data_IF_823263210160
#
_entry.id   IF_823263210160
#
_cell.length_a   1.000
_cell.length_b   1.000
_cell.length_c   1.000
_cell.angle_alpha   90.00
_cell.angle_beta   90.00
_cell.angle_gamma   90.00
#
_symmetry.space_group_name_H-M   'P 1'
#
loop_
_entity.id
_entity.type
_entity.pdbx_description
1 polymer ?
#
# COMPACT_ATOMS: atom_id res chain seq x y z
N UNK A 1 45.99 -15.29 -47.72
CA UNK A 1 47.60 -15.34 -46.96
C UNK A 1 47.71 -16.29 -46.32
N UNK A 2 48.85 -17.10 -46.58
CA UNK A 2 49.36 -18.30 -45.65
C UNK A 2 50.69 -18.06 -45.05
N UNK A 3 50.47 -18.00 -43.76
CA UNK A 3 51.67 -17.51 -42.95
C UNK A 3 53.04 -18.41 -43.59
N UNK A 4 54.08 -17.91 -44.04
CA UNK A 4 54.97 -18.02 -44.56
C UNK A 4 56.36 -18.68 -43.57
N UNK A 5 56.00 -18.96 -42.38
CA UNK A 5 57.21 -18.99 -41.48
C UNK A 5 56.90 -19.69 -40.36
N UNK A 6 57.37 -20.94 -40.00
CA UNK A 6 57.42 -21.57 -38.87
C UNK A 6 57.53 -20.65 -37.42
N UNK A 7 56.74 -20.82 -36.29
CA UNK A 7 56.21 -20.18 -35.60
C UNK A 7 57.56 -20.63 -33.95
N UNK A 8 58.43 -20.04 -33.78
CA UNK A 8 59.32 -20.68 -33.39
C UNK A 8 58.53 -20.34 -31.68
N UNK A 9 58.94 -21.67 -30.76
CA UNK A 9 58.38 -21.38 -28.89
C UNK A 9 58.98 -20.38 -28.38
N UNK A 10 59.74 -19.40 -28.54
CA UNK A 10 60.33 -18.34 -28.07
C UNK A 10 59.17 -17.32 -28.44
N UNK A 11 58.58 -17.25 -29.53
CA UNK A 11 57.11 -16.65 -29.46
C UNK A 11 55.42 -16.87 -29.04
N UNK A 12 55.46 -18.11 -28.24
CA UNK A 12 54.40 -18.53 -27.41
C UNK A 12 54.42 -17.49 -26.45
N UNK A 13 53.64 -16.77 -25.98
CA UNK A 13 53.90 -16.04 -24.89
C UNK A 13 52.85 -17.01 -23.96
N UNK A 14 53.27 -17.58 -22.92
CA UNK A 14 52.91 -18.44 -21.97
C UNK A 14 52.56 -17.48 -20.83
N UNK A 15 51.86 -16.79 -20.48
CA UNK A 15 51.47 -16.01 -19.67
C UNK A 15 51.73 -16.68 -18.41
N UNK A 16 52.63 -16.86 -16.82
CA UNK A 16 52.15 -17.98 -15.96
C UNK A 16 51.20 -17.89 -14.90
N UNK A 17 50.78 -16.04 -15.28
CA UNK A 17 49.46 -16.19 -14.30
C UNK A 17 48.38 -16.99 -15.27
N UNK A 18 48.25 -17.29 -16.36
CA UNK A 18 47.13 -18.21 -17.44
C UNK A 18 47.47 -19.18 -17.45
N UNK A 19 48.71 -19.39 -17.40
CA UNK A 19 49.05 -21.22 -16.98
C UNK A 19 48.84 -21.54 -15.74
N UNK A 20 49.53 -20.82 -14.65
CA UNK A 20 48.64 -21.29 -13.36
C UNK A 20 47.40 -21.34 -12.74
N UNK A 21 46.66 -20.33 -13.16
CA UNK A 21 45.34 -20.18 -13.46
C UNK A 21 44.65 -21.30 -14.14
N UNK A 22 44.72 -22.13 -15.18
CA UNK A 22 44.16 -22.96 -15.95
C UNK A 22 44.50 -24.25 -15.40
N UNK A 23 45.90 -24.52 -14.62
CA UNK A 23 46.22 -25.67 -13.50
C UNK A 23 45.51 -25.63 -13.08
N UNK A 24 45.52 -24.44 -11.74
CA UNK A 24 44.64 -24.08 -10.73
C UNK A 24 42.90 -24.66 -10.77
N UNK A 25 42.31 -24.42 -12.06
CA UNK A 25 41.38 -24.84 -12.24
C UNK A 25 40.86 -25.82 -12.43
N UNK A 26 42.23 -26.58 -13.06
CA UNK A 26 41.82 -28.28 -13.34
C UNK A 26 42.26 -29.41 -12.59
N UNK A 27 43.32 -28.37 -11.08
CA UNK A 27 43.19 -29.00 -9.99
C UNK A 27 41.48 -29.16 -8.90
N UNK A 28 41.18 -27.74 -9.55
CA UNK A 28 39.96 -27.53 -8.50
C UNK A 28 38.47 -27.85 -9.21
N UNK A 29 38.58 -29.11 -10.39
CA UNK A 29 37.35 -28.50 -11.01
C UNK A 29 36.35 -29.57 -10.43
N UNK A 30 35.48 -28.75 -10.25
CA UNK A 30 33.68 -29.40 -9.50
C UNK A 30 33.90 -30.81 -9.86
N UNK A 31 33.60 -31.48 -8.89
CA UNK A 31 33.25 -32.95 -8.20
C UNK A 31 31.65 -32.82 -8.67
N UNK A 32 31.01 -34.41 -8.34
CA UNK A 32 29.86 -34.39 -8.75
C UNK A 32 29.45 -34.11 -6.74
N UNK A 33 30.00 -34.39 -5.63
CA UNK A 33 29.89 -33.35 -4.52
C UNK A 33 29.56 -32.07 -4.46
N UNK A 34 30.30 -31.15 -5.33
CA UNK A 34 30.11 -29.71 -5.31
C UNK A 34 29.20 -29.78 -6.00
N UNK A 35 28.23 -30.23 -7.17
CA UNK A 35 27.64 -30.53 -7.58
C UNK A 35 25.97 -30.44 -6.94
N UNK A 36 25.99 -31.93 -6.20
CA UNK A 36 25.25 -31.96 -5.41
C UNK A 36 24.68 -30.99 -3.94
N UNK A 37 26.09 -30.00 -3.52
CA UNK A 37 25.66 -29.39 -2.66
C UNK A 37 25.89 -28.09 -3.17
N UNK A 38 25.69 -27.65 -4.61
CA UNK A 38 24.99 -26.82 -4.99
C UNK A 38 23.72 -26.91 -5.36
N UNK A 39 23.32 -27.87 -5.85
CA UNK A 39 22.05 -28.20 -6.06
C UNK A 39 20.79 -28.38 -4.31
N UNK A 40 21.97 -28.35 -3.42
CA UNK A 40 21.09 -28.43 -2.27
C UNK A 40 21.20 -26.72 -1.99
N UNK A 41 21.90 -26.47 -1.85
CA UNK A 41 21.95 -24.95 -1.59
C UNK A 41 21.18 -24.46 -2.51
N UNK A 42 20.96 -24.14 -3.91
CA UNK A 42 20.03 -23.70 -4.56
C UNK A 42 18.70 -24.28 -4.10
N UNK A 43 18.07 -25.12 -3.89
CA UNK A 43 16.38 -25.37 -3.16
C UNK A 43 16.41 -24.39 -2.06
N UNK A 44 17.79 -24.86 -1.47
CA UNK A 44 17.46 -23.51 0.08
C UNK A 44 16.96 -22.43 -0.17
N UNK A 45 18.15 -21.70 -1.01
CA UNK A 45 17.37 -20.07 -1.41
C UNK A 45 16.53 -20.04 -1.96
N UNK A 46 15.87 -20.90 -2.85
CA UNK A 46 14.68 -20.73 -3.08
C UNK A 46 13.35 -20.78 -1.94
N UNK A 47 13.62 -21.81 -0.91
CA UNK A 47 12.71 -22.00 -0.56
C UNK A 47 12.69 -20.32 0.69
N UNK A 48 14.35 -20.02 0.97
CA UNK A 48 14.14 -18.74 1.67
C UNK A 48 13.22 -17.62 1.09
N UNK A 49 13.57 -17.66 0.07
CA UNK A 49 13.08 -16.48 -1.04
C UNK A 49 11.50 -16.52 -0.51
N UNK A 50 10.66 -17.87 -0.44
CA UNK A 50 9.22 -17.88 -0.15
C UNK A 50 8.68 -17.06 1.19
N UNK A 51 10.05 -17.51 2.19
CA UNK A 51 9.75 -17.18 3.49
C UNK A 51 10.40 -15.86 3.72
N UNK A 52 10.86 -15.07 2.99
CA UNK A 52 11.86 -13.68 3.04
C UNK A 52 10.47 -12.73 3.22
N UNK A 53 10.50 -11.95 4.41
CA UNK A 53 9.21 -10.78 4.83
C UNK A 53 10.57 -9.22 4.28
N UNK A 54 11.88 -9.03 4.37
CA UNK A 54 13.01 -8.07 4.84
C UNK A 54 12.29 -6.90 3.70
N UNK A 55 11.70 -6.93 2.56
CA UNK A 55 11.38 -6.17 1.45
C UNK A 55 10.04 -5.44 2.26
N UNK A 56 9.49 -5.83 2.43
CA UNK A 56 7.81 -5.14 3.50
C UNK A 56 8.15 -4.40 4.73
N UNK A 57 9.59 -4.60 5.26
CA UNK A 57 10.11 -3.11 6.50
C UNK A 57 10.00 -1.73 5.65
N UNK A 58 10.30 -1.77 4.59
CA UNK A 58 10.62 -0.29 4.14
C UNK A 58 9.24 0.43 4.02
N UNK A 59 8.29 0.00 3.46
CA UNK A 59 7.07 0.39 2.97
C UNK A 59 6.08 0.20 4.56
N UNK A 60 5.79 -0.52 5.10
CA UNK A 60 5.76 -0.42 6.88
C UNK A 60 6.41 0.50 7.37
N UNK A 61 7.74 0.93 7.67
CA UNK A 61 8.21 1.87 8.28
C UNK A 61 7.93 3.11 7.74
N UNK A 62 7.79 3.39 6.29
CA UNK A 62 6.95 4.50 5.66
C UNK A 62 6.22 5.28 5.97
N UNK A 63 5.60 3.87 6.16
CA UNK A 63 3.76 4.50 6.55
C UNK A 63 3.42 5.06 7.88
N UNK A 64 4.14 4.65 8.87
CA UNK A 64 4.12 4.70 9.93
C UNK A 64 5.05 6.18 10.70
N UNK A 65 6.24 6.05 10.26
CA UNK A 65 7.26 7.20 9.90
C UNK A 65 5.94 8.83 9.10
N UNK A 66 6.03 8.68 8.18
CA UNK A 66 4.74 9.88 7.80
C UNK A 66 3.04 9.52 8.54
N UNK A 67 2.80 8.80 9.36
CA UNK A 67 1.73 8.67 9.88
C UNK A 67 2.15 9.83 10.90
N UNK A 68 3.55 9.42 11.95
CA UNK A 68 3.55 9.71 13.31
C UNK A 68 4.12 11.34 13.23
N UNK A 69 4.67 11.93 11.34
CA UNK A 69 5.10 13.41 11.63
C UNK A 69 3.65 14.20 11.13
N UNK A 70 2.42 13.31 10.41
CA UNK A 70 1.44 14.02 10.38
C UNK A 70 0.05 14.12 10.81
N UNK A 71 0.31 13.33 11.87
CA UNK A 71 -0.98 12.69 12.95
C UNK A 71 -1.97 13.68 13.25
N UNK A 72 -2.08 14.69 12.82
CA UNK A 72 -3.03 15.93 13.31
C UNK A 72 -4.13 15.99 11.84
N UNK A 73 -3.06 15.75 10.74
CA UNK A 73 -3.97 16.03 9.17
C UNK A 73 -4.22 14.30 8.60
N UNK A 74 -3.81 13.51 9.40
CA UNK A 74 -4.41 11.58 8.76
C UNK A 74 -5.57 11.45 9.41
N UNK A 75 -6.30 10.84 9.28
CA UNK A 75 -7.56 10.35 10.06
C UNK A 75 -8.00 8.92 9.50
N UNK A 76 -8.01 7.69 10.53
CA UNK A 76 -8.27 6.52 10.07
C UNK A 76 -7.32 5.87 10.83
N UNK A 77 -6.73 4.43 10.84
CA UNK A 77 -6.59 3.50 11.73
C UNK A 77 -5.35 3.08 11.47
N UNK A 78 -4.42 3.88 11.22
CA UNK A 78 -3.02 3.95 10.44
C UNK A 78 -2.15 3.41 11.63
N UNK A 79 -1.91 3.67 12.76
CA UNK A 79 -1.25 3.06 13.41
C UNK A 79 -2.02 1.52 13.96
N UNK A 80 -2.72 1.74 14.18
CA UNK A 80 -3.78 0.39 14.89
C UNK A 80 -3.53 -0.71 13.31
N UNK A 81 -3.66 -0.55 12.42
CA UNK A 81 -3.41 -1.50 11.41
C UNK A 81 -2.41 -1.85 11.01
N UNK A 82 -1.23 -1.04 11.02
CA UNK A 82 -0.16 -0.78 10.36
C UNK A 82 0.70 -1.41 11.85
N UNK A 83 1.18 -1.37 12.85
CA UNK A 83 1.77 -1.83 13.98
C UNK A 83 1.49 -3.35 14.07
N UNK A 84 -0.14 -3.68 14.44
CA UNK A 84 0.46 -5.12 14.50
C UNK A 84 0.55 -6.22 13.38
N UNK A 85 0.62 -5.29 11.97
CA UNK A 85 1.09 -5.92 10.86
C UNK A 85 2.30 -6.07 10.48
N UNK A 86 3.68 -5.25 11.61
CA UNK A 86 5.12 -4.87 11.35
C UNK A 86 5.43 -5.85 12.60
N UNK A 87 4.53 -6.06 13.82
CA UNK A 87 4.90 -7.18 14.20
C UNK A 87 5.05 -8.79 14.00
N UNK A 88 3.74 -8.67 13.03
CA UNK A 88 3.27 -9.86 12.46
C UNK A 88 5.03 -10.07 11.48
N UNK A 89 5.46 -9.59 10.71
CA UNK A 89 6.05 -9.33 10.16
C UNK A 89 7.57 -9.74 10.39
N UNK A 90 7.58 -8.79 11.54
CA UNK A 90 9.15 -9.19 12.24
C UNK A 90 8.89 -10.36 13.10
N UNK A 91 7.92 -11.39 13.86
CA UNK A 91 8.37 -12.48 14.08
C UNK A 91 8.27 -13.81 12.65
N UNK A 92 7.39 -12.87 11.20
CA UNK A 92 7.72 -14.07 10.32
C UNK A 92 9.28 -14.10 10.03
N UNK A 93 10.15 -12.84 10.23
CA UNK A 93 11.50 -12.87 9.88
C UNK A 93 12.06 -13.54 10.89
N UNK A 94 11.73 -13.69 12.31
CA UNK A 94 12.54 -14.65 13.36
C UNK A 94 12.32 -15.92 13.31
N UNK A 95 10.61 -16.30 12.54
CA UNK A 95 10.45 -17.80 12.36
C UNK A 95 11.12 -18.30 11.20
N UNK A 96 11.70 -17.25 9.91
CA UNK A 96 11.84 -18.04 9.11
C UNK A 96 13.22 -18.23 9.13
N UNK A 97 14.48 -17.12 9.85
CA UNK A 97 15.26 -17.16 10.11
C UNK A 97 15.84 -18.71 11.00
N UNK A 98 15.05 -19.49 11.92
CA UNK A 98 15.04 -20.83 12.02
C UNK A 98 14.84 -21.74 11.51
N UNK A 99 13.65 -21.63 10.63
CA UNK A 99 13.24 -22.70 10.13
C UNK A 99 13.99 -22.75 8.65
N UNK A 100 15.07 -21.97 8.55
CA UNK A 100 15.91 -22.26 7.38
C UNK A 100 17.37 -22.37 7.57
N UNK A 101 17.56 -22.13 9.16
CA UNK A 101 18.77 -22.70 10.18
C UNK A 101 18.53 -24.19 9.81
N UNK A 102 16.91 -24.79 10.21
CA UNK A 102 16.97 -25.84 10.45
C UNK A 102 16.88 -26.85 9.48
N UNK A 103 16.39 -26.19 7.78
CA UNK A 103 16.49 -26.90 6.83
C UNK A 103 17.63 -27.12 6.04
N UNK A 104 18.80 -26.30 6.19
CA UNK A 104 19.92 -26.60 6.32
C UNK A 104 20.89 -27.66 6.82
N UNK A 105 20.35 -27.44 8.36
CA UNK A 105 20.82 -28.80 9.52
C UNK A 105 20.41 -29.99 8.30
N UNK A 106 19.27 -30.12 7.81
CA UNK A 106 18.57 -31.11 7.80
C UNK A 106 19.24 -31.89 6.06
N UNK A 107 19.30 -30.84 5.09
CA UNK A 107 19.41 -30.94 4.06
C UNK A 107 20.90 -32.02 3.92
N UNK A 108 21.81 -31.56 4.67
CA UNK A 108 22.94 -32.58 4.88
C UNK A 108 22.93 -34.12 4.82
N UNK A 109 21.90 -34.57 5.37
CA UNK A 109 21.59 -35.92 5.46
C UNK A 109 20.42 -36.29 4.47
N UNK A 110 19.43 -35.55 4.68
CA UNK A 110 18.52 -35.64 3.63
C UNK A 110 18.67 -35.34 2.39
N UNK A 111 19.39 -34.87 1.60
CA UNK A 111 19.52 -34.81 0.47
C UNK A 111 19.19 -33.22 0.09
N UNK A 112 18.70 -33.46 -1.19
CA UNK A 112 17.57 -32.58 -2.20
C UNK A 112 16.18 -31.97 -1.13
N UNK A 113 15.81 -30.98 -1.08
CA UNK A 113 14.46 -30.58 -0.45
C UNK A 113 12.87 -30.99 -1.20
N UNK A 114 13.37 -31.15 -2.35
CA UNK A 114 11.95 -31.36 -3.13
C UNK A 114 12.21 -33.25 -2.93
N UNK A 115 13.27 -33.94 -2.68
CA UNK A 115 13.08 -35.19 -2.73
C UNK A 115 12.37 -35.60 -0.64
N UNK A 116 13.74 -35.08 0.02
CA UNK A 116 13.48 -35.51 1.33
C UNK A 116 11.70 -35.10 1.65
N UNK A 117 11.32 -36.32 2.34
CA UNK A 117 9.86 -36.22 2.98
C UNK A 117 10.01 -35.41 4.09
N UNK A 118 10.91 -35.36 4.65
CA UNK A 118 11.01 -34.66 6.22
C UNK A 118 11.14 -33.23 5.81
N UNK A 119 12.11 -32.48 4.93
CA UNK A 119 12.04 -31.33 4.41
C UNK A 119 10.43 -31.09 4.09
N UNK A 120 9.88 -31.60 2.77
CA UNK A 120 8.78 -31.54 2.40
C UNK A 120 7.24 -31.23 3.98
N UNK A 121 7.78 -32.06 4.31
CA UNK A 121 6.41 -31.81 5.59
C UNK A 121 6.98 -30.64 6.68
N UNK A 122 8.00 -30.32 6.97
CA UNK A 122 8.52 -29.17 7.53
C UNK A 122 8.31 -28.09 6.57
N UNK A 123 8.35 -27.63 5.47
CA UNK A 123 7.84 -26.84 4.30
C UNK A 123 6.69 -26.68 4.05
N UNK A 124 5.75 -27.91 4.02
CA UNK A 124 3.96 -27.75 3.72
C UNK A 124 3.18 -27.27 5.60
N UNK A 125 4.35 -27.15 6.78
CA UNK A 125 3.52 -26.80 8.13
C UNK A 125 3.98 -25.03 7.90
N UNK A 126 5.16 -24.62 7.10
CA UNK A 126 5.60 -23.87 7.03
C UNK A 126 4.44 -22.68 6.23
N UNK A 127 4.23 -23.44 4.65
CA UNK A 127 3.17 -23.11 4.20
C UNK A 127 2.35 -22.46 4.97
N UNK A 128 1.34 -23.65 5.61
CA UNK A 128 0.10 -23.61 6.29
C UNK A 128 0.05 -22.22 7.11
N UNK A 129 1.01 -22.43 8.37
CA UNK A 129 1.45 -21.44 9.55
C UNK A 129 1.86 -20.03 8.67
N UNK A 130 2.44 -19.26 7.40
CA UNK A 130 2.61 -18.27 6.73
C UNK A 130 1.17 -17.73 6.09
N UNK A 131 0.94 -18.76 5.54
CA UNK A 131 -0.66 -18.32 5.05
C UNK A 131 -1.58 -17.77 5.91
N UNK A 132 -1.99 -19.00 6.75
CA UNK A 132 -2.78 -18.80 7.64
C UNK A 132 -2.57 -17.25 8.06
N UNK A 133 -1.78 -16.71 8.92
CA UNK A 133 -1.18 -15.73 9.75
C UNK A 133 -1.14 -14.02 8.44
N UNK A 134 -0.82 -14.68 7.41
CA UNK A 134 -1.04 -13.27 6.24
C UNK A 134 -2.35 -13.14 6.46
N UNK A 135 -3.25 -14.26 5.69
CA UNK A 135 -4.30 -14.15 5.75
C UNK A 135 -5.24 -13.36 6.62
N UNK A 136 -5.26 -13.65 8.04
CA UNK A 136 -5.69 -12.73 9.26
C UNK A 136 -5.07 -12.20 9.79
N UNK A 137 -3.86 -11.73 9.85
CA UNK A 137 -3.17 -10.59 10.48
C UNK A 137 -2.80 -9.08 9.35
N UNK A 138 -2.86 -9.93 8.05
CA UNK A 138 -2.33 -8.61 6.77
C UNK A 138 -3.62 -8.44 6.13
N UNK A 139 -3.88 -9.56 5.80
CA UNK A 139 -5.22 -9.17 4.42
C UNK A 139 -6.20 -8.59 5.01
N UNK A 140 -6.69 -9.73 6.01
CA UNK A 140 -8.15 -9.25 6.50
C UNK A 140 -8.22 -7.09 7.07
N UNK A 141 -7.10 -7.26 7.81
CA UNK A 141 -7.17 -5.77 8.49
C UNK A 141 -6.93 -4.94 7.09
N UNK A 142 -6.29 -5.11 6.21
CA UNK A 142 -6.11 -4.35 4.58
C UNK A 142 -7.60 -4.33 3.78
N UNK A 143 -7.80 -5.58 3.67
CA UNK A 143 -9.46 -5.47 3.28
C UNK A 143 -10.46 -4.06 3.77
N UNK A 144 -10.44 -4.06 5.01
CA UNK A 144 -10.81 -2.79 5.80
C UNK A 144 -10.27 -1.23 5.91
N UNK A 145 -8.99 -1.45 5.82
CA UNK A 145 -8.31 0.14 6.26
C UNK A 145 -8.46 0.89 5.06
N UNK A 146 -8.73 1.98 5.48
CA UNK A 146 -8.90 3.11 4.68
C UNK A 146 -7.87 4.91 5.73
N UNK A 147 -8.20 5.50 5.20
CA UNK A 147 -7.51 6.73 5.55
C UNK A 147 -7.68 7.96 4.27
N UNK A 148 -8.00 9.14 5.37
CA UNK A 148 -8.36 10.35 4.76
C UNK A 148 -7.35 11.13 4.60
N UNK A 149 -6.97 12.20 4.40
CA UNK A 149 -6.00 13.61 4.60
C UNK A 149 -6.37 14.58 3.38
N UNK A 150 -6.27 16.08 4.30
CA UNK A 150 -6.03 17.16 3.47
C UNK A 150 -5.07 17.55 3.11
N UNK A 151 -4.08 16.96 3.28
CA UNK A 151 -2.59 16.71 2.50
C UNK A 151 -2.51 16.18 1.57
N UNK A 152 -2.09 16.35 0.54
CA UNK A 152 -2.18 15.80 -0.55
C UNK A 152 -0.95 15.25 -1.18
N UNK A 153 0.43 15.90 -0.59
CA UNK A 153 1.56 14.90 -0.60
C UNK A 153 1.79 14.09 0.42
N UNK A 154 1.13 13.97 1.64
CA UNK A 154 0.93 13.23 2.69
C UNK A 154 0.08 11.90 1.84
N UNK A 155 -0.51 12.18 1.51
CA UNK A 155 -1.85 10.91 0.94
C UNK A 155 -0.98 10.13 0.21
N UNK A 156 -0.60 11.08 -1.14
CA UNK A 156 0.07 9.84 -2.11
C UNK A 156 1.45 9.35 -1.55
N UNK A 157 2.27 10.04 -0.94
CA UNK A 157 3.30 8.83 -0.25
C UNK A 157 2.87 7.40 0.63
N UNK A 158 1.75 7.86 1.42
CA UNK A 158 1.15 6.72 1.92
C UNK A 158 0.74 5.61 1.16
N UNK A 159 -0.25 6.18 0.23
CA UNK A 159 -0.76 5.32 -1.15
C UNK A 159 0.44 4.80 -1.76
N UNK A 160 1.20 5.54 -1.84
CA UNK A 160 2.17 5.11 -2.81
C UNK A 160 2.98 4.07 -1.89
N UNK A 161 3.08 3.48 -1.09
CA UNK A 161 3.43 2.99 0.09
C UNK A 161 2.82 1.70 0.33
N UNK A 162 2.01 1.88 0.04
CA UNK A 162 0.26 1.05 0.03
C UNK A 162 0.69 -0.12 -0.74
N UNK A 163 0.17 0.51 -1.89
CA UNK A 163 0.74 0.00 -3.19
C UNK A 163 2.00 -0.70 -3.42
N UNK A 164 3.12 -0.58 -3.22
CA UNK A 164 4.43 -1.45 -3.28
C UNK A 164 4.59 -2.31 -1.88
N UNK A 165 3.83 -2.18 -0.83
CA UNK A 165 3.66 -3.41 0.25
C UNK A 165 2.18 -4.34 -0.37
N UNK A 166 1.39 -3.42 -1.19
CA UNK A 166 0.20 -4.70 -1.86
C UNK A 166 0.53 -5.31 -2.67
N UNK A 167 1.61 -4.94 -3.44
CA UNK A 167 2.52 -5.87 -4.31
C UNK A 167 3.18 -6.41 -4.28
N UNK A 168 4.04 -6.63 -2.87
CA UNK A 168 5.01 -7.82 -2.23
C UNK A 168 3.80 -8.70 -1.82
N UNK A 169 2.89 -8.53 -1.04
CA UNK A 169 1.77 -8.95 -0.62
C UNK A 169 1.33 -10.20 -2.14
N UNK A 170 0.90 -9.76 -2.50
CA UNK A 170 0.58 -10.36 -3.80
C UNK A 170 1.35 -11.72 -4.49
N UNK A 171 2.95 -11.34 -4.17
CA UNK A 171 3.58 -12.50 -4.64
C UNK A 171 3.66 -13.49 -3.42
N UNK A 172 3.33 -12.81 -2.25
CA UNK A 172 3.76 -13.99 -1.00
C UNK A 172 2.65 -14.97 -0.89
N UNK A 173 1.32 -14.73 -1.31
CA UNK A 173 -0.14 -14.96 -1.71
C UNK A 173 0.23 -16.09 -2.40
N UNK A 174 0.36 -15.27 -3.74
CA UNK A 174 0.95 -16.54 -4.95
C UNK A 174 1.46 -17.93 -4.54
N UNK A 175 2.63 -16.90 -4.15
CA UNK A 175 3.77 -18.72 -3.27
C UNK A 175 2.77 -19.39 -2.94
N UNK A 176 2.28 -18.88 -1.57
CA UNK A 176 2.02 -20.27 -0.68
C UNK A 176 0.71 -20.92 -1.23
N UNK A 177 -0.50 -20.34 -2.28
CA UNK A 177 -1.63 -20.88 -2.96
C UNK A 177 -0.60 -22.04 -3.79
N UNK A 178 0.49 -21.88 -4.41
CA UNK A 178 0.80 -22.49 -5.49
C UNK A 178 1.36 -23.84 -4.86
N UNK A 179 2.25 -23.43 -3.80
CA UNK A 179 2.64 -24.67 -3.24
C UNK A 179 2.23 -25.28 -1.79
N UNK A 180 0.90 -25.18 -1.76
CA UNK A 180 0.47 -26.43 -0.62
C UNK A 180 0.81 -27.42 -0.61
N UNK A 181 1.08 -28.24 -1.37
CA UNK A 181 1.44 -29.70 -1.76
C UNK A 181 2.23 -29.82 -1.07
N UNK A 182 3.42 -28.89 -1.25
CA UNK A 182 4.98 -28.90 -0.89
C UNK A 182 5.76 -27.87 -2.10
N UNK A 183 7.33 -28.08 -1.97
CA UNK A 183 8.43 -27.83 -2.17
C UNK A 183 8.65 -28.33 -3.61
N UNK A 184 8.76 -27.87 -4.62
CA UNK A 184 9.23 -28.03 -6.14
C UNK A 184 9.94 -26.85 -6.78
N UNK A 185 11.15 -27.13 -7.31
CA UNK A 185 12.10 -25.93 -8.08
C UNK A 185 11.03 -25.71 -8.89
N UNK A 186 11.30 -26.52 -10.12
CA UNK A 186 10.07 -26.09 -11.45
C UNK A 186 8.75 -25.01 -10.88
N UNK A 187 8.24 -25.78 -9.91
CA UNK A 187 7.04 -24.98 -9.77
C UNK A 187 6.94 -23.56 -9.18
N UNK A 188 8.05 -23.50 -8.33
CA UNK A 188 8.67 -22.19 -8.11
C UNK A 188 9.09 -21.10 -8.33
N UNK A 189 9.78 -21.83 -10.03
CA UNK A 189 10.47 -20.94 -10.75
C UNK A 189 9.22 -20.77 -11.30
N UNK A 190 8.35 -20.98 -12.04
CA UNK A 190 6.98 -20.95 -12.83
C UNK A 190 6.82 -19.38 -12.22
N UNK A 191 6.11 -19.84 -10.59
CA UNK A 191 5.48 -18.58 -9.60
C UNK A 191 6.24 -17.40 -10.12
N UNK A 192 7.68 -17.42 -9.80
CA UNK A 192 8.23 -16.09 -9.39
C UNK A 192 8.42 -15.30 -11.25
N UNK A 193 8.60 -15.85 -12.24
CA UNK A 193 8.02 -15.78 -13.57
C UNK A 193 6.98 -15.15 -13.97
N UNK A 194 6.06 -15.75 -13.42
CA UNK A 194 4.53 -15.19 -13.28
C UNK A 194 4.52 -14.46 -12.24
N UNK A 195 5.22 -13.89 -11.64
CA UNK A 195 4.82 -12.50 -10.27
C UNK A 195 5.73 -11.60 -11.28
N UNK A 196 6.89 -11.78 -12.14
CA UNK A 196 7.23 -10.66 -12.35
C UNK A 196 6.56 -9.85 -13.47
N UNK A 197 6.36 -10.38 -13.96
CA UNK A 197 5.34 -10.59 -15.57
C UNK A 197 4.04 -9.73 -15.16
N UNK A 198 3.32 -10.27 -14.05
CA UNK A 198 1.79 -9.86 -13.39
C UNK A 198 1.88 -8.70 -13.21
N UNK A 199 2.68 -8.31 -12.14
CA UNK A 199 3.39 -6.84 -11.97
C UNK A 199 3.39 -4.93 -12.84
N UNK A 200 3.69 -5.59 -13.92
CA UNK A 200 3.38 -4.47 -15.55
C UNK A 200 2.14 -4.37 -15.49
N UNK A 201 0.72 -4.60 -15.52
CA UNK A 201 0.01 -4.92 -17.06
C UNK A 201 -1.24 -4.67 -15.91
N UNK A 202 -1.01 -4.70 -14.40
CA UNK A 202 -2.51 -4.37 -13.66
C UNK A 202 -2.59 -2.64 -13.77
N UNK A 203 -4.11 -1.93 -14.43
CA UNK A 203 -3.83 -0.43 -14.10
C UNK A 203 -4.22 -0.52 -12.36
N UNK A 204 -3.05 0.00 -11.89
CA UNK A 204 -3.50 0.25 -10.26
C UNK A 204 -5.30 1.24 -10.01
N UNK A 205 -5.45 -0.13 -9.66
CA UNK A 205 -7.09 -0.10 -9.18
C UNK A 205 -6.90 1.39 -8.31
N UNK A 206 -7.96 2.58 -9.09
CA UNK A 206 -8.02 3.82 -7.73
C UNK A 206 -8.75 3.23 -6.82
N UNK A 207 -8.08 2.95 -5.74
CA UNK A 207 -8.67 2.57 -4.30
C UNK A 207 -10.08 3.42 -4.04
N UNK A 208 -11.06 3.12 -4.35
CA UNK A 208 -11.91 3.69 -3.54
C UNK A 208 -12.00 4.12 -2.28
N UNK A 209 -11.74 5.40 -1.71
CA UNK A 209 -11.62 6.06 0.02
C UNK A 209 -13.06 5.14 0.24
N UNK A 210 -13.07 4.11 0.61
CA UNK A 210 -13.79 3.58 1.30
C UNK A 210 -13.65 4.54 2.75
N UNK A 211 -14.03 5.29 2.93
CA UNK A 211 -13.75 6.22 4.20
C UNK A 211 -14.20 6.01 5.36
N UNK A 212 -13.79 4.78 6.43
CA UNK A 212 -14.04 4.25 7.65
C UNK A 212 -13.80 5.51 8.81
N UNK A 213 -15.07 6.14 8.29
CA UNK A 213 -15.11 7.62 9.83
C UNK A 213 -16.58 7.99 9.63
N UNK A 214 -17.11 8.05 9.02
CA UNK A 214 -18.68 8.36 9.07
C UNK A 214 -19.82 6.88 8.31
N UNK A 215 -21.03 6.95 8.91
CA UNK A 215 -21.73 6.29 8.65
C UNK A 215 -22.44 6.83 6.57
N UNK A 216 -21.97 7.77 6.46
CA UNK A 216 -22.15 8.75 5.01
C UNK A 216 -21.42 8.83 4.33
N UNK A 217 -20.95 7.79 3.88
CA UNK A 217 -19.80 7.76 2.65
C UNK A 217 -19.87 8.70 1.56
N UNK A 218 -21.14 8.48 1.08
CA UNK A 218 -21.70 9.28 -0.30
C UNK A 218 -21.67 10.40 -0.28
N UNK A 219 -22.38 11.41 1.38
CA UNK A 219 -22.43 12.71 1.53
C UNK A 219 -21.22 13.05 1.74
N UNK A 220 -20.42 12.43 2.19
CA UNK A 220 -18.81 12.57 2.53
C UNK A 220 -18.05 13.29 1.01
N UNK A 221 -18.30 12.02 0.25
CA UNK A 221 -17.23 12.25 -1.20
C UNK A 221 -18.05 13.47 -2.07
N UNK A 222 -19.34 13.85 -1.71
CA UNK A 222 -20.09 14.83 -2.38
C UNK A 222 -19.49 16.13 -1.95
N UNK A 223 -19.29 16.08 -0.56
CA UNK A 223 -19.02 17.48 0.17
C UNK A 223 -17.17 17.66 -0.13
N UNK A 224 -16.73 16.75 -0.38
CA UNK A 224 -15.00 16.05 -0.90
C UNK A 224 -14.77 16.77 -2.39
N UNK A 225 -15.99 16.56 -2.93
CA UNK A 225 -15.51 17.31 -4.26
C UNK A 225 -15.84 18.44 -4.34
N UNK A 226 -16.91 18.82 -3.52
CA UNK A 226 -17.68 20.23 -3.86
C UNK A 226 -15.85 20.96 -2.57
N UNK A 227 -16.09 20.63 -2.45
CA UNK A 227 -14.28 20.98 -1.21
C UNK A 227 -13.11 21.67 -2.22
N UNK A 228 -13.17 20.51 -3.26
CA UNK A 228 -11.94 20.33 -4.14
C UNK A 228 -12.08 21.47 -5.25
N UNK A 229 -13.64 21.70 -5.46
CA UNK A 229 -13.62 22.30 -6.54
C UNK A 229 -13.72 24.03 -6.92
N UNK A 230 -14.13 24.08 -5.22
CA UNK A 230 -13.71 25.42 -4.69
C UNK A 230 -12.90 25.86 -4.23
N UNK A 231 -11.98 25.02 -3.78
CA UNK A 231 -10.26 25.18 -3.93
C UNK A 231 -9.45 25.68 -5.23
N UNK A 232 -10.06 24.80 -6.20
CA UNK A 232 -9.76 24.71 -7.14
C UNK A 232 -10.06 26.06 -7.87
N UNK A 233 -11.44 26.58 -7.70
CA UNK A 233 -11.85 27.87 -8.46
C UNK A 233 -10.88 28.93 -7.83
N UNK A 234 -11.39 29.01 -6.70
CA UNK A 234 -10.52 30.07 -5.43
C UNK A 234 -9.15 29.85 -5.51
N UNK A 235 -7.95 29.21 -6.12
CA UNK A 235 -6.78 28.74 -5.75
C UNK A 235 -6.47 29.04 -4.07
N UNK A 236 -7.24 28.12 -3.71
CA UNK A 236 -7.34 27.85 -2.03
C UNK A 236 -6.96 26.30 -1.38
N UNK A 237 -5.67 26.57 -0.47
CA UNK A 237 -5.96 24.80 -0.20
C UNK A 237 -7.45 24.68 0.71
N UNK A 238 -7.68 23.34 0.51
CA UNK A 238 -8.67 22.89 1.21
C UNK A 238 -9.03 23.09 2.77
N UNK A 239 -8.00 23.32 3.83
CA UNK A 239 -8.65 23.19 4.82
C UNK A 239 -9.03 24.67 4.95
N UNK A 240 -8.37 25.78 4.34
CA UNK A 240 -9.13 27.29 4.35
C UNK A 240 -10.40 27.20 4.27
N UNK A 241 -11.20 26.41 3.04
CA UNK A 241 -12.39 26.23 3.12
C UNK A 241 -13.21 25.73 4.22
N UNK A 242 -12.74 24.23 4.70
CA UNK A 242 -13.56 23.62 5.95
C UNK A 242 -12.31 22.24 5.86
N UNK A 243 -12.08 22.10 7.57
CA UNK A 243 -11.46 20.93 7.41
C UNK A 243 -11.94 19.62 6.77
N UNK A 244 -11.10 18.71 7.07
CA UNK A 244 -11.07 17.52 7.44
C UNK A 244 -11.96 16.95 8.46
N UNK A 245 -12.01 17.03 9.37
CA UNK A 245 -12.97 17.21 10.74
C UNK A 245 -14.04 17.65 10.71
N UNK A 246 -14.35 19.03 9.96
CA UNK A 246 -15.47 19.72 10.18
C UNK A 246 -16.15 18.78 9.05
N UNK A 247 -15.40 18.19 7.89
CA UNK A 247 -16.24 17.46 6.57
C UNK A 247 -17.04 16.09 7.32
N UNK A 248 -15.90 15.56 8.47
CA UNK A 248 -16.99 14.46 9.19
C UNK A 248 -17.84 14.76 9.98
N UNK A 249 -17.80 16.09 10.74
CA UNK A 249 -18.77 16.34 11.46
C UNK A 249 -19.85 16.85 10.72
N UNK A 250 -19.75 17.22 9.81
CA UNK A 250 -21.55 18.07 8.94
C UNK A 250 -22.09 15.99 8.22
N UNK A 251 -21.29 15.37 8.40
CA UNK A 251 -21.50 14.24 7.65
C UNK A 251 -22.41 13.21 8.96
N UNK A 252 -22.03 13.59 10.07
CA UNK A 252 -22.56 13.02 11.39
C UNK A 252 -23.97 14.10 11.50
N UNK A 253 -23.49 15.38 11.62
CA UNK A 253 -24.77 15.94 12.29
C UNK A 253 -25.73 16.31 11.34
N UNK A 254 -25.50 16.22 10.05
CA UNK A 254 -26.43 16.29 8.76
C UNK A 254 -27.17 17.61 8.54
N UNK A 255 -25.95 19.16 9.10
CA UNK A 255 -27.06 20.48 9.01
C UNK A 255 -27.45 20.69 7.86
N UNK A 256 -28.75 21.15 7.84
CA UNK A 256 -29.90 21.54 6.72
C UNK A 256 -29.78 22.90 7.29
N UNK A 257 -30.32 23.69 8.06
CA UNK A 257 -29.83 24.94 8.54
C UNK A 257 -28.17 25.65 8.48
N UNK A 258 -28.44 27.14 8.09
CA UNK A 258 -27.09 27.72 8.16
C UNK A 258 -27.09 28.22 10.19
N UNK A 259 -27.96 27.98 10.99
CA UNK A 259 -27.86 27.78 12.47
C UNK A 259 -27.11 26.26 12.20
N UNK A 260 -27.45 25.26 12.17
CA UNK A 260 -27.18 24.10 12.13
C UNK A 260 -25.84 24.03 12.12
N UNK A 261 -25.36 24.82 10.63
CA UNK A 261 -23.89 24.59 10.48
C UNK A 261 -23.04 25.41 11.34
N UNK A 262 -23.52 26.27 11.84
CA UNK A 262 -22.72 27.12 12.86
C UNK A 262 -22.30 26.39 13.97
N UNK A 263 -22.98 25.66 14.11
CA UNK A 263 -22.78 24.72 15.46
C UNK A 263 -21.65 23.55 15.02
N UNK A 264 -21.60 23.53 13.87
CA UNK A 264 -20.13 22.59 13.24
C UNK A 264 -18.93 22.78 13.90
N UNK A 265 -18.04 22.69 14.44
CA UNK A 265 -16.77 22.79 14.30
C UNK A 265 -15.75 23.39 13.56
N UNK A 266 -15.32 24.54 13.07
CA UNK A 266 -14.71 24.86 12.17
C UNK A 266 -15.51 25.65 11.11
N UNK A 267 -16.73 25.54 11.28
CA UNK A 267 -17.67 26.45 10.34
C UNK A 267 -18.01 27.83 10.97
N UNK A 268 -17.29 28.74 11.32
CA UNK A 268 -17.71 29.99 11.75
C UNK A 268 -18.79 31.16 11.12
N UNK A 269 -19.02 31.79 11.37
CA UNK A 269 -19.85 32.67 10.22
C UNK A 269 -19.41 33.33 9.36
N UNK A 270 -17.68 33.46 8.80
CA UNK A 270 -16.92 33.89 7.67
C UNK A 270 -17.25 32.86 6.65
N UNK A 271 -17.03 31.70 6.81
CA UNK A 271 -17.29 30.13 6.43
C UNK A 271 -18.97 29.98 6.14
N UNK A 272 -19.46 30.05 6.86
CA UNK A 272 -20.70 29.90 6.45
C UNK A 272 -21.50 30.86 5.76
N UNK A 273 -21.27 32.20 5.64
CA UNK A 273 -21.33 33.27 5.05
C UNK A 273 -21.05 33.19 3.37
N UNK A 274 -19.90 32.42 3.35
CA UNK A 274 -18.88 32.33 1.85
C UNK A 274 -19.94 31.10 1.20
N UNK A 275 -19.28 30.04 2.03
CA UNK A 275 -19.70 28.40 0.91
C UNK A 275 -20.77 27.73 2.16
N UNK A 276 -21.37 28.40 2.76
CA UNK A 276 -22.77 27.60 3.81
C UNK A 276 -23.95 27.00 2.54
N UNK A 277 -24.22 27.94 1.59
CA UNK A 277 -25.22 27.76 0.93
C UNK A 277 -25.09 26.76 -0.24
N UNK A 278 -23.35 26.65 -0.37
CA UNK A 278 -23.75 25.35 -1.82
C UNK A 278 -23.23 24.42 -0.73
N UNK A 279 -22.93 24.02 1.15
CA UNK A 279 -22.88 23.48 1.60
C UNK A 279 -24.31 22.62 2.24
N UNK A 280 -25.44 23.09 2.56
CA UNK A 280 -26.17 23.01 2.83
C UNK A 280 -27.16 22.42 1.51
N UNK A 281 -27.09 22.82 0.08
CA UNK A 281 -27.46 21.82 -1.15
C UNK A 281 -27.01 20.81 -1.54
N UNK A 282 -26.28 20.41 -0.96
CA UNK A 282 -25.29 19.18 -0.87
C UNK A 282 -26.11 18.50 0.07
N UNK A 283 -26.00 18.95 1.10
CA UNK A 283 -26.63 17.91 2.31
C UNK A 283 -28.17 17.98 2.18
N UNK A 284 -28.79 18.91 1.61
CA UNK A 284 -30.33 19.12 1.68
C UNK A 284 -30.77 17.62 0.50
N UNK A 285 -30.05 17.77 -0.94
CA UNK A 285 -29.76 16.92 -1.86
C UNK A 285 -29.63 15.35 -1.16
N UNK A 286 -28.66 15.35 -0.51
CA UNK A 286 -28.54 13.77 0.22
C UNK A 286 -29.89 13.65 0.84
N UNK A 287 -29.76 14.42 2.05
CA UNK A 287 -31.03 13.90 2.52
C UNK A 287 -32.76 13.27 2.02
N UNK A 288 -32.64 14.00 0.55
CA UNK A 288 -34.41 13.94 0.11
C UNK A 288 -33.87 12.14 -0.71
N UNK A 289 -32.66 12.49 -1.03
CA UNK A 289 -32.24 11.24 -1.60
C UNK A 289 -32.27 9.87 -1.01
N UNK A 290 -32.11 10.20 0.47
CA UNK A 290 -32.41 8.72 1.07
C UNK A 290 -33.44 9.33 2.67
N UNK A 291 -34.25 9.85 1.71
CA UNK A 291 -35.44 9.88 2.81
C UNK A 291 -35.04 9.82 4.33
N UNK A 292 -34.41 10.49 4.33
CA UNK A 292 -33.63 11.43 6.06
C UNK A 292 -34.89 12.41 6.52
N UNK A 293 -35.34 11.83 7.79
CA UNK A 293 -36.35 13.21 8.23
C UNK A 293 -35.60 14.40 8.34
N UNK A 294 -35.52 15.40 7.90
CA UNK A 294 -35.20 16.42 7.91
C UNK A 294 -35.62 17.79 8.75
N UNK A 295 -35.28 18.65 9.82
CA UNK A 295 -35.94 19.47 10.96
C UNK A 295 -36.96 20.45 9.82
N UNK A 296 -38.17 20.87 9.70
CA UNK A 296 -39.01 21.28 8.76
C UNK A 296 -38.54 22.72 7.49
N UNK A 297 -38.73 22.80 6.75
CA UNK A 297 -38.22 23.90 5.58
C UNK A 297 -39.01 25.77 6.34
N UNK A 298 -37.83 26.37 6.98
CA UNK A 298 -38.52 28.16 6.47
C UNK A 298 -38.30 28.00 5.13
N UNK A 299 -39.11 28.28 4.38
CA UNK A 299 -39.28 28.71 3.35
C UNK A 299 -38.86 30.01 3.39
N UNK A 300 -37.78 30.70 2.36
CA UNK A 300 -37.22 32.13 2.01
C UNK A 300 -38.41 32.53 1.49
N UNK A 301 -39.02 33.81 2.18
CA UNK A 301 -39.90 34.71 1.60
C UNK A 301 -38.72 35.86 1.21
N UNK A 302 -38.16 35.79 -0.02
CA UNK A 302 -37.92 37.14 -0.71
C UNK A 302 -38.24 38.09 -0.56
N UNK A 303 -37.89 39.43 0.64
CA UNK A 303 -38.41 40.45 0.98
C UNK A 303 -38.47 41.58 -0.46
N UNK A 304 -39.78 42.14 -0.40
CA UNK A 304 -39.67 42.93 -1.87
C UNK A 304 -38.58 44.13 -1.37
N UNK A 305 -37.94 44.49 -3.04
CA UNK A 305 -36.43 45.66 -2.44
C UNK A 305 -37.65 46.52 -2.21
N UNK A 306 -36.80 47.56 -1.17
CA UNK A 306 -37.89 48.96 -0.70
C UNK A 306 -37.30 49.92 -2.05
N UNK A 307 -38.95 50.66 -2.34
CA UNK A 307 -38.97 51.61 -2.93
C UNK A 307 -38.04 52.75 -3.03
N UNK A 308 -37.00 53.46 -3.68
CA UNK A 308 -36.25 54.60 -3.04
C UNK A 308 -37.65 56.15 -3.49
N UNK A 309 -37.35 56.46 -1.69
CA UNK A 309 -38.15 57.67 -1.68
C UNK A 309 -37.37 58.53 -2.77
N UNK A 310 -38.34 59.99 -3.17
CA UNK A 310 -37.89 60.70 -3.73
C UNK A 310 -37.02 61.85 -2.96
N UNK A 311 -36.05 62.35 -3.55
CA UNK A 311 -35.56 63.59 -2.70
C UNK A 311 -36.43 65.03 -3.16
N UNK A 312 -36.73 64.92 -2.39
CA UNK A 312 -37.20 66.47 -2.47
C UNK A 312 -36.43 68.26 -2.17
N UNK A 313 -36.50 68.43 -4.07
CA UNK A 313 -35.72 69.64 -3.64
C UNK A 313 -36.40 70.77 -3.63
N UNK A 314 -36.29 71.51 -2.43
CA UNK A 314 -37.02 73.05 -2.26
C UNK A 314 -36.03 74.24 -2.28
N UNK A 315 -36.53 74.82 -2.52
CA UNK A 315 -35.83 76.34 -3.34
C UNK A 315 -35.34 77.33 -2.29
N UNK A 316 -34.36 77.64 -2.09
CA UNK A 316 -34.07 79.54 -2.19
C UNK A 316 -32.79 79.81 -3.82
#
# INVERSE_FOLDING_TARGET
MVLKSKIHANQIISDDNVSRFNAEAEENAPDEQVLKDSQQEFQLDLIAEIFEFYGFLHSLNRILDVYYKNRTVIEGPIEATFLPIKDCITNFLKVANGFNAQLKQLSVNEGLAEDSAVIQERFRKAIVYFNTETETKILEPLKTFAFTTDNQAVGADITKQLDDFEDLLTIKVLYFKGMVSGFNTTRFLELRAKSVFSGKEKPKKQRKTVINGTSNVELFETLRLLRNDIAEEQDLIHYQIFSQKTLYEMCETLPTTKQELLEVNGMGKRRVGKYGDAILKVIRDYCKAHDIETSPDIEFFEAPKPKQKGILRRSL
#
